data_IF_379735947896
#
_entry.id   IF_379735947896
#
_cell.length_a   1.000
_cell.length_b   1.000
_cell.length_c   1.000
_cell.angle_alpha   90.00
_cell.angle_beta   90.00
_cell.angle_gamma   90.00
#
_symmetry.space_group_name_H-M   'P 1'
#
loop_
_entity.id
_entity.type
_entity.pdbx_description
1 polymer ?
#
# COMPACT_ATOMS: atom_id res chain seq x y z
N UNK A 1 10.79 -46.73 -34.94
CA UNK A 1 9.48 -45.48 -34.89
C UNK A 1 9.16 -46.17 -33.42
N UNK A 2 8.31 -46.82 -32.88
CA UNK A 2 8.21 -46.99 -31.47
C UNK A 2 9.15 -46.31 -30.19
N UNK A 3 10.03 -46.62 -30.66
CA UNK A 3 11.74 -46.23 -30.00
C UNK A 3 12.00 -45.15 -29.72
N UNK A 4 11.90 -43.96 -30.86
CA UNK A 4 11.83 -42.62 -30.77
C UNK A 4 10.86 -41.38 -30.38
N UNK A 5 9.76 -42.72 -30.34
CA UNK A 5 8.23 -41.48 -29.96
C UNK A 5 8.23 -42.07 -27.93
N UNK A 6 9.23 -42.99 -28.11
CA UNK A 6 9.11 -43.16 -26.35
C UNK A 6 10.31 -42.20 -25.51
N UNK A 7 11.56 -42.43 -26.70
CA UNK A 7 12.71 -40.78 -26.23
C UNK A 7 11.95 -39.71 -25.85
N UNK A 8 11.01 -39.30 -27.16
CA UNK A 8 9.84 -37.82 -26.81
C UNK A 8 9.29 -37.67 -25.70
N UNK A 9 8.79 -38.73 -25.45
CA UNK A 9 7.95 -38.61 -24.38
C UNK A 9 8.53 -38.43 -23.26
N UNK A 10 9.60 -38.77 -23.12
CA UNK A 10 10.39 -39.04 -22.11
C UNK A 10 11.15 -37.81 -21.49
N UNK A 11 11.52 -37.25 -22.89
CA UNK A 11 12.22 -35.77 -22.79
C UNK A 11 11.53 -34.57 -22.29
N UNK A 12 10.01 -34.51 -22.86
CA UNK A 12 8.81 -34.30 -22.59
C UNK A 12 8.40 -34.21 -20.81
N UNK A 13 8.45 -35.35 -20.53
CA UNK A 13 8.30 -35.43 -19.19
C UNK A 13 9.17 -34.93 -18.36
N UNK A 14 10.59 -35.36 -18.73
CA UNK A 14 11.46 -34.36 -17.83
C UNK A 14 11.65 -32.68 -17.81
N UNK A 15 11.37 -32.30 -19.03
CA UNK A 15 10.93 -31.26 -19.15
C UNK A 15 10.32 -29.82 -18.27
N UNK A 16 8.57 -31.16 -18.55
CA UNK A 16 7.61 -30.31 -17.54
C UNK A 16 8.18 -30.44 -16.18
N UNK A 17 8.77 -31.57 -15.87
CA UNK A 17 9.05 -31.51 -14.48
C UNK A 17 10.20 -31.19 -13.74
N UNK A 18 10.82 -30.29 -14.64
CA UNK A 18 12.42 -29.61 -14.75
C UNK A 18 11.54 -28.33 -14.37
N UNK A 19 10.73 -28.08 -15.08
CA UNK A 19 9.98 -26.65 -15.18
C UNK A 19 9.27 -26.62 -14.19
N UNK A 20 8.20 -27.14 -13.68
CA UNK A 20 7.89 -27.59 -12.38
C UNK A 20 8.66 -27.85 -10.96
N UNK A 21 9.54 -28.15 -10.95
CA UNK A 21 10.77 -28.05 -10.10
C UNK A 21 11.26 -26.84 -10.07
N UNK A 22 11.31 -26.01 -11.12
CA UNK A 22 11.95 -24.85 -11.11
C UNK A 22 11.19 -23.55 -10.75
N UNK A 23 9.74 -23.64 -11.23
CA UNK A 23 8.70 -23.09 -10.86
C UNK A 23 8.14 -23.52 -9.01
N UNK A 24 8.61 -23.91 -8.62
CA UNK A 24 8.36 -24.62 -7.13
C UNK A 24 9.63 -24.28 -6.30
N UNK A 25 10.82 -23.87 -6.75
CA UNK A 25 11.83 -23.14 -6.55
C UNK A 25 11.59 -21.86 -6.25
N UNK A 26 11.30 -21.08 -7.06
CA UNK A 26 10.75 -19.61 -7.19
C UNK A 26 10.18 -19.36 -5.22
N UNK A 27 11.14 -19.27 -3.87
CA UNK A 27 10.52 -18.90 -3.40
C UNK A 27 9.92 -17.27 -2.86
N UNK A 28 8.43 -17.44 -2.51
CA UNK A 28 8.18 -16.72 -2.85
C UNK A 28 8.67 -15.51 -1.63
N UNK A 29 8.35 -13.96 -2.24
CA UNK A 29 9.42 -13.49 -0.91
C UNK A 29 8.75 -12.97 0.63
N UNK A 30 9.37 -13.20 1.01
CA UNK A 30 8.64 -12.93 2.68
C UNK A 30 8.95 -11.71 2.58
N UNK A 31 7.49 -11.12 3.68
CA UNK A 31 7.49 -9.84 3.45
C UNK A 31 6.11 -9.35 4.50
N UNK A 32 6.85 -8.03 5.58
CA UNK A 32 6.07 -8.15 6.44
C UNK A 32 5.47 -6.23 6.34
N UNK A 33 4.53 -5.64 6.52
CA UNK A 33 3.82 -4.27 6.77
C UNK A 33 3.96 -3.94 7.61
N UNK A 34 4.08 -2.66 8.04
CA UNK A 34 4.01 -1.74 9.30
C UNK A 34 2.49 -0.85 8.30
N UNK A 35 1.21 -0.53 8.78
CA UNK A 35 0.31 -0.02 8.59
C UNK A 35 0.07 1.19 9.41
N UNK A 36 0.38 1.92 9.49
CA UNK A 36 -0.33 3.54 10.19
C UNK A 36 -1.71 3.52 10.18
N UNK A 37 -2.38 3.91 11.12
CA UNK A 37 -3.64 4.48 11.27
C UNK A 37 -3.90 5.09 12.14
N UNK A 38 -4.87 6.29 11.89
CA UNK A 38 -5.25 7.29 12.83
C UNK A 38 -6.49 7.58 12.77
N UNK A 39 -7.16 7.28 13.85
CA UNK A 39 -8.78 7.82 14.34
C UNK A 39 -8.90 8.67 15.76
N UNK A 40 -9.41 9.86 15.82
CA UNK A 40 -9.44 10.82 16.61
C UNK A 40 -10.86 10.18 17.33
N UNK A 41 -11.12 9.08 16.98
CA UNK A 41 -12.35 8.64 17.85
C UNK A 41 -12.27 7.45 18.57
N UNK A 42 -11.06 7.01 18.25
CA UNK A 42 -10.37 5.71 18.89
C UNK A 42 -11.10 4.36 18.49
N UNK A 43 -11.61 4.54 17.01
CA UNK A 43 -12.40 3.27 16.40
C UNK A 43 -11.87 2.61 15.23
N UNK A 44 -11.68 1.93 14.51
CA UNK A 44 -11.14 0.94 13.59
C UNK A 44 -12.51 0.64 12.81
N UNK A 45 -12.07 1.50 11.12
CA UNK A 45 -13.41 2.09 10.73
C UNK A 45 -13.08 0.86 9.62
N UNK A 46 -14.09 0.23 8.89
CA UNK A 46 -14.28 -0.77 8.16
C UNK A 46 -13.23 -1.39 6.54
N UNK A 47 -13.09 -0.08 5.89
CA UNK A 47 -12.13 0.20 5.39
C UNK A 47 -10.60 -0.02 5.75
N UNK A 48 -10.39 0.26 6.91
CA UNK A 48 -9.27 -0.41 7.39
C UNK A 48 -8.71 -1.79 7.86
N UNK A 49 -10.03 -2.32 8.62
CA UNK A 49 -10.10 -3.84 8.58
C UNK A 49 -10.09 -4.21 6.76
N UNK A 50 -10.43 -3.84 5.62
CA UNK A 50 -10.23 -4.65 4.22
C UNK A 50 -8.93 -4.08 4.08
N UNK A 51 -8.27 -3.21 4.10
CA UNK A 51 -6.81 -2.53 3.76
C UNK A 51 -5.65 -4.11 4.86
N UNK A 52 -6.14 -3.60 5.85
CA UNK A 52 -5.52 -5.05 6.71
C UNK A 52 -5.72 -6.27 5.69
N UNK A 53 -6.72 -7.06 5.98
CA UNK A 53 -7.22 -7.94 4.68
C UNK A 53 -6.24 -7.89 3.68
N UNK A 54 -6.35 -6.83 2.59
CA UNK A 54 -5.77 -7.08 1.19
C UNK A 54 -4.49 -6.58 2.21
N UNK A 55 -3.33 -6.18 2.68
CA UNK A 55 -2.20 -6.44 3.28
C UNK A 55 -1.72 -7.78 3.49
N UNK A 56 -2.80 -8.81 4.19
CA UNK A 56 -2.51 -10.22 4.20
C UNK A 56 -2.41 -10.85 2.73
N UNK A 57 -2.72 -10.46 2.09
CA UNK A 57 -2.82 -11.26 0.68
C UNK A 57 -1.17 -11.10 0.11
N UNK A 58 -0.09 -10.61 0.36
CA UNK A 58 0.82 -10.15 -0.28
C UNK A 58 1.70 -10.14 1.19
N UNK A 59 1.53 -10.08 2.40
CA UNK A 59 2.42 -9.78 3.12
C UNK A 59 2.14 -11.25 4.18
N UNK A 60 3.46 -11.94 4.65
CA UNK A 60 3.16 -13.02 5.88
C UNK A 60 2.81 -12.30 7.30
N UNK A 61 2.95 -11.04 7.89
CA UNK A 61 2.18 -10.22 8.60
C UNK A 61 2.39 -8.57 8.46
N UNK A 62 1.55 -8.21 9.42
CA UNK A 62 1.14 -7.29 9.71
C UNK A 62 1.39 -6.45 10.91
N UNK A 63 2.00 -5.71 11.00
CA UNK A 63 2.00 -4.51 12.21
C UNK A 63 0.99 -3.74 12.09
N UNK A 64 0.43 -3.29 12.97
CA UNK A 64 -0.74 -2.03 13.21
C UNK A 64 -0.11 -1.12 14.21
N UNK A 65 -0.22 0.30 13.93
CA UNK A 65 0.63 1.46 14.75
C UNK A 65 -0.38 2.20 14.76
N UNK A 66 -1.45 2.17 16.09
CA UNK A 66 -2.66 4.01 15.60
C UNK A 66 -1.43 4.89 16.57
N UNK A 67 -1.97 5.94 15.86
CA UNK A 67 -1.40 7.48 16.43
C UNK A 67 -2.84 7.92 17.14
N UNK A 68 -3.17 7.10 17.90
CA UNK A 68 -4.52 6.73 18.47
C UNK A 68 -4.87 6.09 20.03
N UNK A 69 -5.04 6.22 20.43
CA UNK A 69 -5.73 5.53 21.70
C UNK A 69 -7.13 4.81 20.96
N UNK A 70 -7.01 3.12 20.87
CA UNK A 70 -8.15 2.61 20.48
C UNK A 70 -9.25 2.14 21.99
N UNK A 71 -10.40 2.05 21.20
CA UNK A 71 -11.31 1.33 22.51
C UNK A 71 -10.94 0.18 22.71
N UNK A 72 -11.04 -0.75 23.81
CA UNK A 72 -10.85 -1.81 23.94
C UNK A 72 -11.26 -2.89 22.68
N UNK A 73 -12.78 -2.63 22.69
CA UNK A 73 -13.67 -3.75 21.29
C UNK A 73 -12.99 -3.54 20.42
N UNK A 74 -11.99 -2.44 20.18
CA UNK A 74 -11.35 -2.09 18.46
C UNK A 74 -10.18 -3.04 18.33
N UNK A 75 -9.92 -3.12 19.13
CA UNK A 75 -8.32 -3.78 19.46
C UNK A 75 -8.58 -5.42 19.04
N UNK A 76 -9.86 -5.76 19.59
CA UNK A 76 -10.18 -7.27 18.99
C UNK A 76 -10.55 -7.64 17.48
N UNK A 77 -10.90 -6.29 16.87
CA UNK A 77 -10.93 -6.36 15.25
C UNK A 77 -9.05 -6.70 14.93
N UNK A 78 -7.98 -6.24 15.30
CA UNK A 78 -7.24 -6.43 15.07
C UNK A 78 -6.49 -8.03 15.02
N UNK A 79 -6.55 -8.64 16.36
CA UNK A 79 -6.21 -9.89 16.36
C UNK A 79 -5.75 -11.29 15.47
N UNK A 80 -6.70 -11.27 14.40
CA UNK A 80 -6.02 -12.11 13.13
C UNK A 80 -5.89 -11.16 12.53
N UNK A 81 -5.57 -10.14 12.23
CA UNK A 81 -5.12 -9.22 10.92
C UNK A 81 -3.66 -8.81 11.34
N UNK A 82 -3.30 -8.68 12.50
CA UNK A 82 -1.97 -8.31 13.05
C UNK A 82 -0.96 -9.50 13.41
N UNK A 83 0.12 -9.49 13.75
CA UNK A 83 1.11 -9.97 14.58
C UNK A 83 1.54 -9.01 15.03
N UNK A 84 1.50 -7.80 15.45
CA UNK A 84 1.66 -7.22 16.36
C UNK A 84 0.77 -5.79 16.12
N UNK A 85 0.00 -5.30 17.40
CA UNK A 85 -0.40 -3.67 17.33
C UNK A 85 0.31 -2.58 18.66
N UNK A 86 0.10 -1.73 18.06
CA UNK A 86 0.30 -0.66 19.09
C UNK A 86 -0.67 0.33 18.94
N UNK A 87 -0.93 0.64 20.32
CA UNK A 87 -2.42 1.59 20.33
C UNK A 87 -1.87 3.18 21.23
N UNK A 88 -1.15 3.39 20.96
CA UNK A 88 -0.62 4.86 21.75
C UNK A 88 -0.65 6.20 20.70
N UNK A 89 -1.25 7.23 21.17
CA UNK A 89 -1.06 8.72 20.33
C UNK A 89 0.34 9.30 20.66
N UNK A 90 1.45 8.99 19.90
CA UNK A 90 2.91 9.29 19.97
C UNK A 90 2.69 11.07 19.04
N UNK A 91 2.19 11.29 18.12
CA UNK A 91 1.81 12.24 17.42
C UNK A 91 2.76 13.02 16.71
N UNK A 92 3.45 11.89 16.02
CA UNK A 92 4.29 11.90 14.81
C UNK A 92 3.84 11.44 13.66
N UNK A 93 2.32 11.32 13.57
CA UNK A 93 2.10 11.10 12.16
C UNK A 93 1.93 9.66 11.17
N UNK A 94 1.98 9.04 10.14
CA UNK A 94 2.14 7.83 10.32
C UNK A 94 3.98 7.78 9.59
N UNK A 95 4.85 8.69 10.25
CA UNK A 95 5.87 8.65 9.83
C UNK A 95 6.63 8.00 11.12
N UNK A 96 6.07 8.06 12.40
CA UNK A 96 6.40 7.99 13.73
C UNK A 96 5.30 6.61 13.85
N UNK A 97 4.52 6.31 12.95
CA UNK A 97 3.85 4.66 13.26
C UNK A 97 4.77 3.98 12.64
N UNK A 98 5.40 4.75 11.54
CA UNK A 98 6.30 3.66 10.43
C UNK A 98 7.65 3.26 11.53
N UNK A 99 8.17 4.38 11.68
CA UNK A 99 9.66 3.99 13.00
C UNK A 99 9.13 3.57 14.24
N UNK A 100 8.04 3.54 14.92
CA UNK A 100 7.62 2.42 16.01
C UNK A 100 7.30 0.30 14.93
N UNK A 101 6.94 0.47 14.12
CA UNK A 101 6.57 -0.72 13.51
C UNK A 101 7.47 -1.06 13.02
N UNK A 102 8.53 -0.55 12.63
CA UNK A 102 9.76 -1.11 12.11
C UNK A 102 10.89 -1.11 12.84
N UNK A 103 10.82 -0.62 13.74
CA UNK A 103 12.12 -0.76 15.28
C UNK A 103 11.34 -2.30 15.81
N UNK A 104 9.56 -2.45 16.03
CA UNK A 104 9.39 -3.79 16.46
C UNK A 104 9.42 -5.42 15.65
N UNK A 105 9.28 -4.61 14.28
CA UNK A 105 9.64 -5.69 13.44
C UNK A 105 11.41 -5.92 13.87
N UNK A 106 12.13 -5.10 13.71
CA UNK A 106 13.32 -5.19 14.02
C UNK A 106 14.06 -6.04 14.99
N UNK A 107 13.55 -5.43 16.06
CA UNK A 107 13.89 -5.91 17.96
C UNK A 107 13.04 -7.62 17.97
N UNK A 108 12.34 -8.17 17.08
CA UNK A 108 11.87 -9.42 17.22
C UNK A 108 12.20 -10.25 16.41
N UNK A 109 12.94 -9.85 15.39
CA UNK A 109 14.10 -10.85 14.55
C UNK A 109 12.80 -10.90 13.27
N UNK A 110 12.01 -9.86 13.20
CA UNK A 110 11.55 -10.18 11.87
C UNK A 110 12.18 -9.55 10.46
N UNK A 111 12.65 -8.43 10.52
CA UNK A 111 13.63 -7.79 9.42
C UNK A 111 14.68 -8.92 8.77
N UNK A 112 15.24 -9.99 9.66
CA UNK A 112 16.39 -10.89 9.20
C UNK A 112 15.84 -11.74 8.20
N UNK A 113 14.31 -12.00 8.76
CA UNK A 113 13.47 -13.23 7.70
C UNK A 113 12.98 -12.44 6.28
N UNK A 114 12.90 -11.15 6.45
CA UNK A 114 12.20 -10.65 5.40
C UNK A 114 12.90 -10.56 4.27
N UNK A 115 12.57 -10.15 2.90
CA UNK A 115 12.84 -9.86 1.54
C UNK A 115 12.63 -8.50 1.42
N UNK A 116 11.28 -8.35 1.98
CA UNK A 116 10.62 -6.95 1.73
C UNK A 116 9.94 -6.31 2.80
N UNK A 117 10.13 -4.92 2.98
CA UNK A 117 8.99 -4.56 4.31
C UNK A 117 8.13 -3.30 2.95
N UNK A 118 6.68 -3.44 3.88
CA UNK A 118 5.98 -2.29 2.91
C UNK A 118 5.57 -1.73 4.23
N UNK A 119 5.51 -0.16 3.97
CA UNK A 119 4.92 0.90 4.71
C UNK A 119 3.59 1.28 3.99
N UNK A 120 2.23 1.12 4.75
CA UNK A 120 1.06 1.87 4.32
C UNK A 120 0.27 2.27 5.59
N UNK A 121 -1.02 3.67 5.06
CA UNK A 121 -1.36 4.02 5.31
C UNK A 121 -2.90 4.04 5.72
N UNK A 122 -3.75 4.72 6.38
CA UNK A 122 -4.95 4.82 6.07
C UNK A 122 -5.57 5.65 5.54
N UNK A 123 -4.73 6.87 4.66
CA UNK A 123 -4.88 8.17 4.19
C UNK A 123 -6.01 7.50 2.40
N UNK A 124 -6.39 6.33 1.91
CA UNK A 124 -6.44 5.85 1.19
C UNK A 124 -7.76 5.01 1.23
N UNK A 125 -8.31 4.45 0.50
CA UNK A 125 -8.95 3.53 0.70
C UNK A 125 -8.89 2.11 -0.47
N UNK A 126 -8.48 1.11 0.24
CA UNK A 126 -7.65 0.45 -0.67
C UNK A 126 -7.92 -1.26 -0.03
N UNK A 127 -7.41 -2.49 -0.89
CA UNK A 127 -6.98 -2.24 -1.99
C UNK A 127 -8.48 -1.87 -2.71
N UNK A 128 -9.09 -1.91 -4.00
CA UNK A 128 -10.56 -1.82 -4.58
C UNK A 128 -10.66 -2.89 -4.70
N UNK A 129 -9.57 -3.83 -5.30
CA UNK A 129 -10.17 -5.63 -5.86
C UNK A 129 -8.78 -6.17 -4.89
N UNK A 130 -7.42 -6.35 -5.24
CA UNK A 130 -6.70 -6.97 -4.92
C UNK A 130 -5.13 -5.93 -5.01
N UNK A 131 -3.79 -6.28 -3.98
CA UNK A 131 -2.91 -5.76 -4.07
C UNK A 131 -1.52 -6.81 -5.21
N UNK A 132 -2.02 -8.61 -5.28
CA UNK A 132 -1.52 -9.36 -6.07
C UNK A 132 -1.21 -8.83 -7.43
N UNK A 133 -2.02 -8.35 -8.03
CA UNK A 133 -1.79 -7.95 -9.33
C UNK A 133 -0.14 -6.87 -9.02
N UNK A 134 -0.12 -6.05 -8.83
CA UNK A 134 0.65 -4.52 -8.86
C UNK A 134 1.69 -5.34 -7.89
N UNK A 135 1.78 -5.93 -7.11
CA UNK A 135 3.19 -7.13 -7.04
C UNK A 135 3.63 -7.85 -7.24
N UNK A 136 2.61 -8.52 -8.64
CA UNK A 136 3.41 -9.72 -9.43
C UNK A 136 4.07 -8.58 -10.85
N UNK A 137 3.52 -7.16 -10.63
CA UNK A 137 3.75 -6.40 -12.08
C UNK A 137 5.41 -6.35 -11.24
N UNK A 138 5.63 -5.74 -9.89
CA UNK A 138 6.39 -4.74 -9.56
C UNK A 138 8.40 -6.00 -9.48
N UNK A 139 7.49 -7.55 -8.87
CA UNK A 139 8.79 -8.41 -8.65
C UNK A 139 9.04 -8.77 -9.91
N UNK A 140 8.63 -8.28 -11.11
CA UNK A 140 9.22 -8.18 -12.38
C UNK A 140 10.89 -7.14 -12.86
N UNK A 141 10.27 -6.33 -12.06
CA UNK A 141 11.29 -5.29 -12.01
C UNK A 141 12.88 -5.36 -10.72
N UNK A 142 13.49 -6.37 -11.10
CA UNK A 142 14.71 -6.83 -10.26
C UNK A 142 15.57 -5.84 -10.32
N UNK A 143 15.59 -4.53 -11.58
CA UNK A 143 16.52 -3.36 -10.99
C UNK A 143 16.64 -2.43 -9.77
N UNK A 144 14.96 -2.54 -9.43
CA UNK A 144 14.90 -1.78 -8.47
C UNK A 144 15.22 -2.33 -7.12
N UNK A 145 15.21 -1.36 -6.38
CA UNK A 145 15.83 -1.73 -5.05
C UNK A 145 14.54 -0.88 -3.82
N UNK A 146 13.80 -0.41 -3.92
CA UNK A 146 12.64 0.39 -3.41
C UNK A 146 11.38 0.85 -4.82
N UNK A 147 10.19 0.77 -4.20
CA UNK A 147 9.08 1.32 -4.93
C UNK A 147 7.96 1.46 -4.41
N UNK A 148 7.17 2.94 -4.54
CA UNK A 148 6.17 3.78 -4.49
C UNK A 148 4.60 3.34 -5.17
N UNK A 149 3.46 3.52 -5.03
CA UNK A 149 2.71 2.88 -5.65
C UNK A 149 2.35 4.62 -6.69
N UNK A 150 2.74 5.66 -6.47
CA UNK A 150 2.62 6.75 -7.26
C UNK A 150 3.50 8.00 -6.73
N UNK A 151 4.21 8.23 -8.33
CA UNK A 151 5.28 9.13 -7.78
C UNK A 151 4.65 10.97 -7.86
N UNK A 152 5.21 11.69 -7.20
CA UNK A 152 4.80 12.60 -7.33
C UNK A 152 6.44 13.81 -7.21
N UNK A 153 6.01 15.04 -7.74
CA UNK A 153 7.37 15.92 -8.62
C UNK A 153 7.40 17.15 -8.00
N UNK A 154 6.45 17.22 -7.48
CA UNK A 154 6.11 18.64 -6.43
C UNK A 154 7.02 19.40 -5.93
N UNK A 155 8.20 18.67 -5.30
CA UNK A 155 8.77 19.43 -4.71
C UNK A 155 10.54 19.08 -5.52
N UNK A 156 10.32 17.57 -5.31
CA UNK A 156 11.53 16.47 -5.88
C UNK A 156 10.86 15.64 -5.89
N UNK A 157 10.96 14.61 -7.48
CA UNK A 157 10.59 13.43 -7.62
C UNK A 157 10.71 12.47 -6.46
N UNK A 158 9.67 11.85 -5.74
CA UNK A 158 9.60 11.08 -4.73
C UNK A 158 8.46 10.20 -4.91
N UNK A 159 8.89 9.03 -4.34
CA UNK A 159 7.19 7.78 -4.08
C UNK A 159 6.36 8.74 -2.85
N UNK A 160 4.88 8.73 -2.93
CA UNK A 160 4.37 8.87 -1.83
C UNK A 160 3.98 8.02 -0.66
N UNK A 161 4.29 8.42 0.37
CA UNK A 161 4.21 7.47 1.52
C UNK A 161 3.05 6.44 1.75
N UNK A 162 2.02 6.85 1.26
CA UNK A 162 0.61 5.96 1.51
C UNK A 162 1.25 4.43 1.32
N UNK A 163 2.04 4.22 0.65
CA UNK A 163 2.27 3.20 -0.24
C UNK A 163 3.75 3.01 -0.53
N UNK A 164 4.73 2.67 -0.07
CA UNK A 164 6.09 2.15 -0.25
C UNK A 164 6.17 0.86 0.49
N UNK A 165 7.17 0.24 -0.41
CA UNK A 165 8.05 -1.39 -0.53
C UNK A 165 9.53 -0.88 -0.47
N UNK A 166 10.16 -1.54 0.25
CA UNK A 166 11.30 -1.42 0.40
C UNK A 166 12.24 -3.01 0.31
N UNK A 167 12.80 -3.10 -0.54
CA UNK A 167 13.67 -4.78 -0.60
C UNK A 167 15.15 -4.66 0.54
N UNK A 168 15.38 -5.95 0.86
CA UNK A 168 15.80 -6.08 2.45
C UNK A 168 17.80 -5.38 2.36
N UNK A 169 18.03 -5.11 1.19
CA UNK A 169 19.54 -3.84 0.71
C UNK A 169 19.12 -3.24 1.31
N UNK A 170 18.03 -2.02 1.04
CA UNK A 170 17.11 -0.92 1.51
C UNK A 170 17.03 -1.31 2.82
N UNK A 171 16.21 -1.59 3.43
CA UNK A 171 15.92 -1.41 4.66
C UNK A 171 17.14 -1.93 5.92
N UNK A 172 17.79 -2.90 5.32
CA UNK A 172 19.34 -3.06 6.23
C UNK A 172 20.03 -1.90 6.04
N UNK A 173 19.97 -1.32 5.25
CA UNK A 173 21.58 -0.13 5.12
C UNK A 173 21.12 1.12 6.25
N UNK A 174 22.31 0.96 6.77
CA UNK A 174 22.43 2.10 7.90
C UNK A 174 21.41 3.48 7.73
N UNK A 175 21.77 4.08 6.31
CA UNK A 175 21.42 4.64 6.53
C UNK A 175 19.45 4.97 6.05
N UNK A 176 18.61 4.03 5.79
CA UNK A 176 17.34 3.96 5.48
C UNK A 176 17.07 3.63 7.15
N UNK A 177 17.96 3.28 8.27
CA UNK A 177 17.55 3.17 9.31
C UNK A 177 18.13 4.48 10.22
N UNK A 178 18.68 5.14 9.83
CA UNK A 178 18.90 6.37 10.21
C UNK A 178 17.89 7.59 9.82
N UNK A 179 17.66 7.26 8.55
CA UNK A 179 16.41 8.23 8.14
C UNK A 179 15.09 8.00 9.45
N UNK A 180 15.08 6.31 9.51
CA UNK A 180 13.58 6.62 10.06
C UNK A 180 14.00 6.62 11.76
N UNK A 181 15.09 6.51 11.98
CA UNK A 181 15.01 6.37 13.06
C UNK A 181 14.93 8.10 13.98
N UNK A 182 15.34 8.88 12.57
CA UNK A 182 15.39 10.61 13.03
C UNK A 182 14.15 10.92 12.93
N UNK A 183 13.04 10.54 12.63
CA UNK A 183 11.40 10.50 12.44
C UNK A 183 11.00 11.28 14.23
N UNK A 184 10.89 12.24 14.04
CA UNK A 184 10.60 12.84 15.26
C UNK A 184 9.01 14.04 15.37
N UNK A 185 8.71 14.11 16.88
CA UNK A 185 7.47 15.58 16.76
C UNK A 185 7.81 16.51 15.71
N UNK A 186 6.62 16.68 15.08
CA UNK A 186 7.12 18.47 14.19
C UNK A 186 5.73 19.01 14.94
N UNK A 187 6.50 20.46 15.40
CA UNK A 187 5.41 21.34 15.44
C UNK A 187 4.22 21.76 14.32
N UNK A 188 4.19 21.27 12.88
CA UNK A 188 3.18 21.44 11.91
C UNK A 188 3.30 20.11 11.02
N UNK A 189 1.90 19.54 10.56
CA UNK A 189 1.56 18.65 10.21
C UNK A 189 2.43 18.49 8.64
N UNK A 190 2.29 20.02 8.06
CA UNK A 190 3.06 20.29 6.98
C UNK A 190 4.28 19.31 6.67
N UNK A 191 5.18 19.74 8.19
CA UNK A 191 6.48 19.53 7.93
C UNK A 191 6.66 17.75 7.78
N UNK A 192 6.01 17.27 8.11
CA UNK A 192 5.73 15.16 7.76
C UNK A 192 6.39 15.20 6.52
N UNK A 193 5.57 15.97 5.75
CA UNK A 193 5.64 15.91 3.82
C UNK A 193 6.60 16.00 3.67
N UNK A 194 7.52 17.38 4.39
CA UNK A 194 8.01 17.98 3.56
C UNK A 194 10.11 17.39 4.04
N UNK A 195 9.84 17.24 5.41
CA UNK A 195 11.07 16.52 5.85
C UNK A 195 11.49 14.95 5.70
N UNK A 196 10.32 14.83 5.33
CA UNK A 196 10.18 13.17 5.27
C UNK A 196 9.71 12.22 3.93
N UNK A 197 8.35 12.55 3.33
CA UNK A 197 7.91 12.15 2.71
C UNK A 197 8.82 12.51 1.28
N UNK A 198 9.13 13.96 1.30
CA UNK A 198 9.73 14.49 -0.16
C UNK A 198 10.94 14.30 -0.33
N UNK A 199 11.60 14.59 1.12
CA UNK A 199 13.25 13.92 1.42
C UNK A 199 13.89 11.92 1.27
N UNK A 200 13.06 11.18 2.01
CA UNK A 200 12.98 9.78 1.96
C UNK A 200 13.63 9.55 0.38
N UNK A 201 13.11 9.64 -0.48
CA UNK A 201 13.41 9.27 -2.23
C UNK A 201 14.83 10.09 -2.59
N UNK A 202 15.07 10.77 -2.89
CA UNK A 202 16.24 11.67 -2.92
C UNK A 202 16.78 11.24 -2.13
N UNK A 203 16.91 11.11 -1.09
CA UNK A 203 18.25 10.87 0.28
C UNK A 203 18.94 9.52 -0.01
N UNK A 204 17.73 8.27 -0.30
CA UNK A 204 18.03 7.01 -0.99
C UNK A 204 18.61 6.86 -2.01
N UNK A 205 18.15 7.65 -3.18
CA UNK A 205 18.68 7.60 -4.82
C UNK A 205 20.18 8.19 -4.34
N UNK A 206 20.69 9.24 -3.22
CA UNK A 206 21.98 9.49 -3.24
C UNK A 206 22.86 8.90 -2.51
N UNK A 207 22.52 7.36 -1.95
CA UNK A 207 23.39 6.75 -1.94
C UNK A 207 23.23 5.26 -2.80
N UNK A 208 22.11 5.52 -3.85
CA UNK A 208 22.99 4.62 -4.88
C UNK A 208 21.75 3.39 -4.98
N UNK A 209 20.46 3.72 -4.10
CA UNK A 209 19.41 3.25 -4.59
C UNK A 209 18.85 3.21 -5.93
N UNK A 210 17.80 2.57 -6.11
CA UNK A 210 17.28 3.07 -7.61
C UNK A 210 15.36 2.69 -7.31
N UNK A 211 14.99 3.38 -7.68
CA UNK A 211 13.65 3.29 -7.45
C UNK A 211 12.21 3.60 -8.30
N UNK A 212 11.44 3.57 -8.09
CA UNK A 212 10.26 3.89 -9.66
C UNK A 212 8.73 3.70 -8.71
N UNK A 213 7.85 3.98 -9.60
CA UNK A 213 6.43 4.03 -9.16
C UNK A 213 5.86 2.98 -10.01
N UNK A 214 4.44 2.29 -8.96
CA UNK A 214 3.92 0.89 -10.03
C UNK A 214 3.37 1.86 -10.98
N UNK A 215 2.40 3.02 -10.90
CA UNK A 215 1.54 3.92 -11.78
C UNK A 215 2.76 4.66 -12.59
N UNK A 216 2.43 4.25 -14.19
CA UNK A 216 3.28 4.93 -14.93
C UNK A 216 3.80 6.27 -15.18
N UNK A 217 4.95 6.75 -14.75
CA UNK A 217 4.55 8.07 -14.74
C UNK A 217 4.91 8.84 -15.47
N UNK A 218 5.33 8.39 -16.35
CA UNK A 218 5.67 9.02 -17.75
C UNK A 218 4.67 9.27 -18.58
N UNK A 219 3.20 8.27 -18.42
CA UNK A 219 2.12 8.00 -19.21
C UNK A 219 1.12 8.43 -18.39
N UNK A 220 1.32 9.09 -17.69
CA UNK A 220 0.66 9.63 -16.13
C UNK A 220 0.70 11.45 -16.40
N UNK A 221 2.25 12.20 -17.60
CA UNK A 221 2.54 12.94 -17.05
C UNK A 221 1.57 14.42 -18.11
N UNK A 222 0.61 13.97 -18.92
CA UNK A 222 -0.63 14.82 -19.09
C UNK A 222 -1.07 15.36 -17.86
N UNK A 223 -1.38 14.86 -17.11
CA UNK A 223 -1.74 15.18 -15.52
C UNK A 223 -1.09 15.96 -14.68
N UNK A 224 -1.38 16.91 -14.18
CA UNK A 224 -0.64 17.86 -13.61
C UNK A 224 -0.04 16.92 -12.10
N UNK A 225 0.89 17.22 -11.60
CA UNK A 225 2.06 16.11 -11.17
C UNK A 225 1.43 16.40 -9.73
N UNK A 226 1.22 17.23 -9.04
CA UNK A 226 0.87 17.70 -7.89
C UNK A 226 -1.06 17.26 -7.56
N UNK A 227 -1.68 17.03 -8.83
CA UNK A 227 -3.14 16.60 -8.58
C UNK A 227 -3.29 15.00 -9.12
N UNK A 228 -2.60 13.96 -9.43
CA UNK A 228 -2.83 12.92 -9.82
C UNK A 228 -4.00 12.45 -9.43
N UNK A 229 -3.56 12.71 -7.89
CA UNK A 229 -4.92 12.08 -6.74
C UNK A 229 -6.45 12.25 -7.12
N UNK A 230 -6.01 13.22 -7.79
CA UNK A 230 -7.38 13.88 -8.43
C UNK A 230 -8.30 13.53 -9.38
N UNK A 231 -7.79 12.46 -10.28
CA UNK A 231 -8.22 11.90 -11.32
C UNK A 231 -7.99 10.33 -10.89
N UNK A 232 -8.97 10.02 -10.05
CA UNK A 232 -8.97 8.38 -9.21
C UNK A 232 -10.04 7.46 -10.26
N UNK A 233 -10.70 7.95 -11.12
CA UNK A 233 -11.76 7.48 -11.92
C UNK A 233 -10.95 6.88 -13.12
N UNK A 234 -9.83 7.76 -13.53
CA UNK A 234 -8.51 7.58 -15.00
C UNK A 234 -8.01 6.41 -14.14
N UNK A 235 -7.23 6.32 -13.29
CA UNK A 235 -6.46 5.93 -12.26
C UNK A 235 -7.19 4.48 -12.40
N UNK A 236 -8.00 4.38 -11.67
CA UNK A 236 -8.47 3.17 -11.71
C UNK A 236 -9.35 2.36 -12.47
N UNK A 237 -9.79 2.99 -13.40
CA UNK A 237 -9.59 2.18 -15.08
C UNK A 237 -9.40 2.11 -15.74
N UNK A 238 -8.47 2.95 -15.94
CA UNK A 238 -7.27 2.70 -17.24
C UNK A 238 -6.05 1.91 -16.73
N UNK A 239 -5.77 2.10 -15.44
CA UNK A 239 -4.21 1.87 -14.96
C UNK A 239 -4.16 0.76 -13.82
N UNK A 240 -5.45 0.40 -13.49
CA UNK A 240 -5.97 -0.65 -12.43
C UNK A 240 -5.48 -0.40 -10.83
N UNK A 241 -5.18 1.15 -10.60
CA UNK A 241 -5.04 1.78 -9.62
C UNK A 241 -6.05 1.00 -8.55
N UNK A 242 -5.54 0.96 -7.36
CA UNK A 242 -6.26 -0.13 -6.57
C UNK A 242 -6.47 0.90 -5.57
N UNK A 243 -6.20 2.46 -5.19
CA UNK A 243 -6.42 3.24 -3.80
C UNK A 243 -7.24 4.15 -4.46
N UNK A 244 -8.31 5.20 -3.64
CA UNK A 244 -8.45 5.92 -3.93
C UNK A 244 -8.17 7.08 -2.56
N UNK A 245 -7.92 8.32 -2.48
CA UNK A 245 -7.48 9.22 -1.84
C UNK A 245 -8.78 9.59 -0.60
N UNK A 246 -8.88 9.24 0.60
CA UNK A 246 -10.27 9.64 1.34
C UNK A 246 -10.19 11.20 1.10
N UNK A 247 -9.47 11.92 1.32
CA UNK A 247 -9.64 13.26 0.97
C UNK A 247 -9.74 13.90 0.18
N UNK A 248 -10.41 12.98 -1.47
CA UNK A 248 -11.26 13.47 -2.17
C UNK A 248 -12.76 13.79 -1.62
N UNK A 249 -13.20 13.11 -0.82
CA UNK A 249 -14.47 13.14 -0.38
C UNK A 249 -14.65 14.13 0.34
N UNK A 250 -13.22 15.16 0.50
CA UNK A 250 -13.90 16.39 1.40
C UNK A 250 -13.10 17.78 0.94
N UNK A 251 -13.94 18.59 1.39
CA UNK A 251 -13.82 20.32 0.52
C UNK A 251 -12.29 20.52 0.14
N UNK A 252 -11.18 19.81 0.53
CA UNK A 252 -10.08 20.56 0.68
C UNK A 252 -9.05 19.36 -0.60
N UNK A 253 -9.86 19.18 -1.51
CA UNK A 253 -8.87 18.69 -2.92
C UNK A 253 -9.81 19.02 -3.92
N UNK A 254 -9.49 19.49 -4.72
CA UNK A 254 -9.67 19.72 -5.91
C UNK A 254 -9.84 18.56 -6.90
N UNK A 255 -11.19 18.30 -7.46
CA UNK A 255 -11.28 16.86 -8.02
C UNK A 255 -12.21 17.28 -9.25
N UNK A 256 -10.93 16.82 -10.23
CA UNK A 256 -11.22 16.95 -11.91
C UNK A 256 -11.85 15.66 -12.59
N UNK A 257 -12.70 14.89 -11.83
CA UNK A 257 -13.37 13.72 -12.50
C UNK A 257 -14.67 14.08 -11.18
N UNK A 258 -15.73 12.82 -12.29
CA UNK A 258 -17.03 13.53 -11.77
C UNK A 258 -16.69 11.62 -10.55
N UNK A 259 -17.25 12.02 -9.32
CA UNK A 259 -17.02 11.76 -7.68
C UNK A 259 -18.40 10.07 -8.36
N UNK A 260 -19.65 10.90 -8.52
CA UNK A 260 -20.44 10.11 -8.64
C UNK A 260 -20.39 8.97 -9.91
N UNK A 261 -19.70 9.05 -10.92
CA UNK A 261 -19.11 7.97 -12.15
C UNK A 261 -17.65 6.86 -11.10
N UNK A 262 -17.03 7.38 -10.59
CA UNK A 262 -16.27 6.76 -9.53
C UNK A 262 -16.70 6.19 -8.99
N UNK A 263 -17.90 6.17 -7.73
CA UNK A 263 -18.88 5.67 -7.06
C UNK A 263 -19.55 4.55 -7.76
N UNK A 264 -19.95 4.28 -8.90
CA UNK A 264 -20.89 3.44 -9.51
C UNK A 264 -19.72 2.35 -9.79
N UNK A 265 -18.40 2.96 -10.53
CA UNK A 265 -17.66 1.95 -11.24
C UNK A 265 -17.39 1.30 -10.12
N UNK A 266 -16.88 1.78 -8.86
CA UNK A 266 -16.44 1.49 -7.40
C UNK A 266 -17.26 0.23 -6.99
N UNK A 267 -18.60 0.40 -7.01
CA UNK A 267 -19.75 -0.23 -7.16
C UNK A 267 -19.75 -1.59 -8.08
N UNK A 268 -19.53 -1.36 -9.17
CA UNK A 268 -19.60 -2.53 -10.38
C UNK A 268 -18.57 -3.37 -9.89
N UNK A 269 -17.24 -2.98 -9.90
CA UNK A 269 -15.94 -3.36 -10.01
C UNK A 269 -16.34 -4.19 -8.19
N UNK A 270 -16.43 -3.65 -7.54
CA UNK A 270 -16.76 -4.56 -5.96
C UNK A 270 -17.44 -3.61 -4.70
N UNK A 271 -18.71 -4.49 -5.01
CA UNK A 271 -19.83 -3.58 -4.18
C UNK A 271 -19.78 -3.37 -2.58
N UNK A 272 -18.60 -4.58 -1.99
CA UNK A 272 -17.99 -4.19 -0.78
C UNK A 272 -17.37 -3.48 -0.31
N UNK A 273 -16.31 -2.96 -1.41
CA UNK A 273 -15.30 -1.97 -1.48
C UNK A 273 -16.56 -0.82 -1.40
N UNK A 274 -17.02 0.02 -2.11
CA UNK A 274 -18.13 0.78 -2.58
C UNK A 274 -18.96 0.82 -1.14
N UNK A 275 -19.50 -0.18 -0.28
CA UNK A 275 -19.95 0.09 0.61
C UNK A 275 -19.41 0.82 1.83
N UNK A 276 -17.89 0.03 2.36
CA UNK A 276 -16.77 0.52 3.08
C UNK A 276 -16.31 2.05 3.11
N UNK A 277 -16.74 2.57 1.80
CA UNK A 277 -16.71 4.38 1.41
C UNK A 277 -17.76 4.92 1.31
N UNK A 278 -18.84 4.48 1.10
CA UNK A 278 -19.93 4.73 1.66
C UNK A 278 -20.30 5.31 3.01
N UNK A 279 -20.14 4.34 3.99
CA UNK A 279 -20.10 4.56 5.34
C UNK A 279 -18.96 5.56 5.74
N UNK A 280 -18.35 6.23 4.99
CA UNK A 280 -16.87 6.73 5.33
C UNK A 280 -17.64 8.43 4.82
N UNK A 281 -18.00 8.52 4.04
CA UNK A 281 -18.51 9.65 3.14
C UNK A 281 -19.14 10.74 3.50
N UNK A 282 -19.68 11.90 3.34
CA UNK A 282 -20.66 12.43 3.19
C UNK A 282 -22.21 12.15 2.06
N UNK A 283 -23.01 12.34 2.89
CA UNK A 283 -24.37 11.29 2.11
C UNK A 283 -24.64 12.28 0.82
N UNK A 284 -24.55 13.75 0.30
CA UNK A 284 -24.16 13.77 -0.96
C UNK A 284 -22.96 13.95 -1.96
N UNK A 285 -22.06 12.85 -1.44
CA UNK A 285 -21.39 12.33 -2.57
C UNK A 285 -21.49 11.13 -2.84
N UNK A 286 -23.04 10.49 -2.46
CA UNK A 286 -23.08 8.86 -2.82
C UNK A 286 -24.35 8.99 -3.61
N UNK A 287 -24.39 8.72 -5.52
CA UNK A 287 -25.56 8.54 -6.10
C UNK A 287 -26.36 8.34 -5.57
N UNK A 288 -28.09 9.13 -5.92
CA UNK A 288 -29.03 8.71 -5.50
C UNK A 288 -29.18 7.03 -5.44
N UNK A 289 -29.42 6.57 -6.73
CA UNK A 289 -29.99 5.34 -6.97
C UNK A 289 -29.00 4.25 -6.20
N UNK A 290 -27.88 4.55 -5.55
CA UNK A 290 -26.95 3.84 -4.70
C UNK A 290 -27.16 4.05 -3.27
N UNK A 291 -27.63 5.49 -2.97
CA UNK A 291 -28.43 5.41 -1.38
C UNK A 291 -29.43 4.62 -1.05
N UNK A 292 -30.41 4.34 -2.11
CA UNK A 292 -31.58 2.93 -1.98
C UNK A 292 -30.53 1.54 -1.57
N UNK A 293 -29.34 1.30 -2.13
CA UNK A 293 -29.14 0.10 -1.84
C UNK A 293 -27.74 -0.19 -0.98
N UNK A 294 -27.29 1.25 -0.28
CA UNK A 294 -26.79 1.33 0.95
C UNK A 294 -27.28 1.35 2.50
N UNK A 295 -28.64 1.92 2.04
CA UNK A 295 -29.53 1.37 3.28
C UNK A 295 -30.50 0.52 3.39
N UNK A 296 -30.49 -0.82 1.89
CA UNK A 296 -30.88 -2.18 2.47
C UNK A 296 -30.10 -2.82 2.93
N UNK A 297 -28.87 -2.94 3.28
CA UNK A 297 -27.84 -3.31 3.74
C UNK A 297 -27.53 -3.41 5.32
#
# INVERSE_FOLDING_TARGET
MFKQQKKLVFVIIATIALAMAVACYIKKPKRYAVFAGYNPDGTIHPYVITYLKGLNEVADGVVYVADSTLKPAEEEKLKNLTIHYENIRHEEYDWGSYKRGFNWLKDNGYLEKADEIIFANDSCYAPLTSFKPMFKAMAKRKDLDFWGVLQNTRFNPHVQSYFMVFKKNVFSARQFQHFINAVRHQVDSSLYITEYEVKLTPYLENFGFKWDSYMPYQELSYLADSEKNSYPLTLVKKYGYQFIKRRIFTSSLLIYEDTDKLLRYVYELNPERYFDIASEIPEWFIPDDLKEKKNAR
#
